data_IF_682942518938
#
_entry.id   IF_682942518938
#
_cell.length_a   1.000
_cell.length_b   1.000
_cell.length_c   1.000
_cell.angle_alpha   90.00
_cell.angle_beta   90.00
_cell.angle_gamma   90.00
#
_symmetry.space_group_name_H-M   'P 1'
#
loop_
_entity.id
_entity.type
_entity.pdbx_description
1 polymer ?
#
# COMPACT_ATOMS: atom_id res chain seq x y z
N UNK A 1 -43.23 2.16 10.08
CA UNK A 1 -42.82 1.05 9.80
C UNK A 1 -41.60 0.79 10.64
N UNK A 2 -41.21 -0.36 11.50
CA UNK A 2 -40.64 -0.39 12.50
C UNK A 2 -39.22 -0.42 12.18
N UNK A 3 -37.61 0.07 12.70
CA UNK A 3 -36.73 -0.44 12.24
C UNK A 3 -36.00 -2.10 12.78
N UNK A 4 -35.66 -2.35 11.29
CA UNK A 4 -35.07 -3.69 10.84
C UNK A 4 -34.51 -4.14 11.58
N UNK A 5 -33.01 -3.21 12.11
CA UNK A 5 -31.97 -3.64 12.98
C UNK A 5 -32.52 -4.06 14.41
N UNK A 6 -33.70 -2.97 14.81
CA UNK A 6 -33.58 -3.52 16.29
C UNK A 6 -35.54 -3.78 16.63
N UNK A 7 -36.16 -3.91 15.93
CA UNK A 7 -37.51 -3.92 16.01
C UNK A 7 -38.60 -3.05 16.59
N UNK A 8 -37.64 -2.33 17.78
CA UNK A 8 -38.40 -1.52 18.11
C UNK A 8 -39.02 -0.04 18.38
N UNK A 9 -38.10 0.35 17.33
CA UNK A 9 -38.63 1.88 17.36
C UNK A 9 -39.06 2.26 16.15
N UNK A 10 -39.84 3.47 15.55
CA UNK A 10 -40.23 3.74 14.13
C UNK A 10 -38.81 3.86 13.02
N UNK A 11 -38.97 3.37 11.99
CA UNK A 11 -37.65 3.84 11.17
C UNK A 11 -37.55 5.28 10.69
N UNK A 12 -36.78 5.84 10.99
CA UNK A 12 -36.36 7.35 10.19
C UNK A 12 -35.10 7.86 9.26
N UNK A 13 -34.78 6.43 8.99
CA UNK A 13 -33.97 6.61 8.49
C UNK A 13 -33.63 5.53 7.02
N UNK A 14 -33.81 6.01 5.70
CA UNK A 14 -33.32 4.68 4.73
C UNK A 14 -31.58 4.93 4.21
N UNK A 15 -30.95 3.61 4.57
CA UNK A 15 -29.59 2.94 4.25
C UNK A 15 -30.06 2.35 3.19
N UNK A 16 -29.35 2.73 1.91
CA UNK A 16 -28.96 1.68 1.04
C UNK A 16 -27.83 2.20 0.13
N UNK A 17 -26.84 0.62 0.53
CA UNK A 17 -25.02 -0.01 -0.03
C UNK A 17 -25.42 -0.63 -1.13
N UNK A 18 -24.43 -0.45 -2.22
CA UNK A 18 -23.87 -0.63 -3.59
C UNK A 18 -22.47 -1.81 -3.52
N UNK A 19 -22.95 -2.69 -3.23
CA UNK A 19 -21.53 -3.62 -3.12
C UNK A 19 -21.64 -4.58 -4.08
N UNK A 20 -20.49 -4.16 -5.20
CA UNK A 20 -20.48 -5.56 -6.88
C UNK A 20 -21.57 -5.46 -7.59
N UNK A 21 -22.74 -4.48 -7.40
CA UNK A 21 -23.22 -4.27 -8.04
C UNK A 21 -24.89 -4.46 -7.62
N UNK A 22 -24.35 -5.37 -6.60
CA UNK A 22 -25.75 -5.68 -5.49
C UNK A 22 -26.17 -4.51 -4.75
N UNK A 23 -27.56 -3.96 -4.87
CA UNK A 23 -28.14 -2.61 -3.98
C UNK A 23 -28.85 -3.49 -2.48
N UNK A 24 -28.13 -2.96 -1.43
CA UNK A 24 -28.60 -3.78 -0.12
C UNK A 24 -29.48 -2.59 0.64
N UNK A 25 -30.50 -2.73 0.75
CA UNK A 25 -31.45 -1.67 1.14
C UNK A 25 -32.27 -1.71 2.73
N UNK A 26 -32.02 -0.76 3.70
CA UNK A 26 -32.75 -1.17 5.04
C UNK A 26 -33.23 0.24 5.27
N UNK A 27 -34.23 -0.01 6.44
CA UNK A 27 -34.69 1.19 7.20
C UNK A 27 -34.64 1.16 8.63
N UNK A 28 -33.91 1.74 8.71
CA UNK A 28 -33.24 2.06 10.58
C UNK A 28 -33.90 3.17 11.47
N UNK A 29 -33.83 3.03 12.44
CA UNK A 29 -34.07 4.20 13.43
C UNK A 29 -32.97 4.82 13.88
N UNK A 30 -32.83 6.17 14.21
CA UNK A 30 -31.98 7.38 14.40
C UNK A 30 -30.68 6.41 15.04
N UNK A 31 -31.30 5.62 16.38
CA UNK A 31 -30.28 5.32 17.40
C UNK A 31 -29.34 4.02 16.47
N UNK A 32 -29.98 3.09 15.78
CA UNK A 32 -29.46 2.50 15.31
C UNK A 32 -28.68 2.92 13.97
N UNK A 33 -29.23 3.81 13.44
CA UNK A 33 -28.52 4.38 12.29
C UNK A 33 -26.86 5.06 12.78
N UNK A 34 -27.01 5.95 14.20
CA UNK A 34 -25.87 5.99 14.76
C UNK A 34 -24.80 5.12 15.48
N UNK A 35 -25.42 4.05 15.73
CA UNK A 35 -24.56 2.85 16.01
C UNK A 35 -24.31 2.14 15.27
N UNK A 36 -24.67 2.01 13.80
CA UNK A 36 -23.87 1.83 12.54
C UNK A 36 -22.91 2.79 11.61
N UNK A 37 -22.45 4.19 12.25
CA UNK A 37 -21.97 5.08 11.63
C UNK A 37 -22.82 5.28 10.39
N UNK A 38 -23.91 5.37 9.87
CA UNK A 38 -25.12 5.91 9.07
C UNK A 38 -25.29 7.16 9.61
N UNK A 39 -25.08 7.63 10.81
CA UNK A 39 -25.43 9.36 11.21
C UNK A 39 -24.19 10.35 10.50
N UNK A 40 -24.47 10.92 8.91
CA UNK A 40 -24.66 12.62 8.93
C UNK A 40 -23.15 12.56 8.22
N UNK A 41 -22.83 12.66 7.08
CA UNK A 41 -21.72 12.69 6.71
C UNK A 41 -20.30 11.93 6.39
N UNK A 42 -19.83 10.66 5.22
CA UNK A 42 -18.88 10.84 4.69
C UNK A 42 -18.25 12.34 4.20
N UNK A 43 -18.39 13.17 5.45
CA UNK A 43 -17.48 14.35 5.45
C UNK A 43 -15.95 14.18 6.14
N UNK A 44 -15.07 14.22 5.33
CA UNK A 44 -14.20 13.82 5.16
C UNK A 44 -13.36 15.43 6.22
N UNK A 45 -14.32 15.34 7.10
CA UNK A 45 -13.87 16.83 7.83
C UNK A 45 -12.63 16.04 8.95
N UNK A 46 -11.67 16.00 8.36
CA UNK A 46 -10.59 15.34 9.32
C UNK A 46 -9.79 15.76 10.63
N UNK A 47 -11.13 15.71 11.81
CA UNK A 47 -11.01 16.57 13.17
C UNK A 47 -11.53 15.51 14.10
N UNK A 48 -12.47 14.05 13.49
CA UNK A 48 -12.91 13.69 14.76
C UNK A 48 -12.21 12.12 15.03
N UNK A 49 -11.68 11.95 15.45
CA UNK A 49 -11.04 10.60 16.50
C UNK A 49 -10.68 9.37 15.21
N UNK A 50 -9.19 9.68 14.67
CA UNK A 50 -8.61 9.63 13.58
C UNK A 50 -7.79 7.69 14.61
N UNK A 51 -7.94 7.47 16.14
CA UNK A 51 -7.78 6.52 16.55
C UNK A 51 -8.90 5.59 16.64
N UNK A 52 -9.84 5.81 16.72
CA UNK A 52 -11.55 5.43 16.45
C UNK A 52 -11.38 4.85 14.98
N UNK A 53 -11.10 5.29 14.00
CA UNK A 53 -11.12 5.09 12.80
C UNK A 53 -10.02 4.07 11.97
N UNK A 54 -8.84 4.34 13.25
CA UNK A 54 -7.96 3.32 12.46
C UNK A 54 -7.98 2.15 13.24
N UNK A 55 -9.22 2.17 14.63
CA UNK A 55 -9.34 0.99 14.96
C UNK A 55 -10.04 0.13 14.35
N UNK A 56 -11.57 0.28 13.64
CA UNK A 56 -12.72 -0.28 13.17
C UNK A 56 -11.88 -0.60 11.61
N UNK A 57 -11.01 0.36 11.21
CA UNK A 57 -10.22 0.20 9.56
C UNK A 57 -9.17 -0.90 9.80
N UNK A 58 -8.83 -1.09 10.77
CA UNK A 58 -7.30 -2.16 10.81
C UNK A 58 -8.25 -3.63 11.56
N UNK A 59 -8.91 -3.53 12.48
CA UNK A 59 -9.97 -4.83 13.01
C UNK A 59 -10.79 -5.49 11.62
N UNK A 60 -11.26 -4.67 10.49
CA UNK A 60 -11.71 -5.34 9.59
C UNK A 60 -10.83 -5.91 8.48
N UNK A 61 -9.35 -5.31 8.62
CA UNK A 61 -8.31 -6.01 8.02
C UNK A 61 -7.68 -7.13 8.41
N UNK A 62 -7.61 -7.49 9.75
CA UNK A 62 -7.60 -8.86 10.55
C UNK A 62 -8.08 -9.70 10.41
N UNK A 63 -9.86 -9.36 10.28
CA UNK A 63 -10.64 -10.71 9.65
C UNK A 63 -10.06 -10.86 8.15
N UNK A 64 -10.05 -10.06 7.43
CA UNK A 64 -9.71 -10.87 5.92
C UNK A 64 -8.21 -11.18 6.32
N UNK A 65 -8.28 -12.78 6.60
CA UNK A 65 -7.39 -13.89 6.63
C UNK A 65 -7.06 -14.01 4.88
N UNK A 66 -6.70 -12.91 4.23
CA UNK A 66 -6.51 -12.84 2.62
C UNK A 66 -4.67 -12.84 2.45
N UNK A 67 -4.28 -13.25 3.03
CA UNK A 67 -2.75 -13.26 2.67
C UNK A 67 -1.70 -14.64 4.01
N UNK A 68 -2.00 -16.06 3.56
CA UNK A 68 -1.22 -16.93 4.80
C UNK A 68 0.36 -17.01 4.63
N UNK A 69 1.06 -15.76 3.74
CA UNK A 69 2.40 -16.28 3.72
C UNK A 69 3.23 -14.69 4.39
N UNK A 70 2.92 -14.22 5.39
CA UNK A 70 3.88 -13.55 6.22
C UNK A 70 4.24 -13.70 7.62
N UNK A 71 4.69 -15.31 7.76
CA UNK A 71 4.62 -15.16 8.90
C UNK A 71 6.63 -15.64 8.77
N UNK A 72 7.15 -14.46 8.58
CA UNK A 72 8.36 -13.28 9.14
C UNK A 72 8.27 -12.95 10.36
N UNK A 73 8.90 -13.52 11.27
CA UNK A 73 8.80 -12.90 12.52
C UNK A 73 9.06 -11.41 12.46
N UNK A 74 8.49 -10.40 12.13
CA UNK A 74 8.99 -8.94 12.21
C UNK A 74 8.33 -8.54 14.02
N UNK A 75 9.41 -8.21 14.40
CA UNK A 75 9.82 -7.36 15.65
C UNK A 75 8.21 -7.09 16.39
N UNK A 76 7.63 -7.91 17.03
CA UNK A 76 6.26 -7.19 17.29
C UNK A 76 5.83 -5.52 18.12
N UNK A 77 7.03 -5.28 18.61
CA UNK A 77 7.35 -4.08 19.55
C UNK A 77 8.98 -3.21 18.72
N UNK A 78 8.52 -1.64 19.06
CA UNK A 78 9.43 -0.88 18.88
C UNK A 78 10.53 -1.01 20.14
N UNK A 79 11.80 -1.43 19.65
CA UNK A 79 13.00 -1.35 20.92
C UNK A 79 13.19 0.23 21.50
N UNK A 80 12.49 1.30 20.97
CA UNK A 80 13.08 2.03 21.06
C UNK A 80 11.63 2.68 22.74
N UNK A 81 10.41 2.81 22.13
CA UNK A 81 9.33 3.15 22.74
C UNK A 81 8.32 1.99 23.56
N UNK A 82 8.72 0.23 22.87
CA UNK A 82 8.32 -0.86 23.61
C UNK A 82 6.82 -1.31 23.22
N UNK A 83 6.12 -0.13 22.11
CA UNK A 83 5.03 0.03 21.68
C UNK A 83 5.01 -0.89 20.35
N UNK A 84 3.67 -1.79 20.62
CA UNK A 84 3.38 -3.11 19.79
C UNK A 84 2.62 -2.42 18.65
N UNK A 85 2.73 -3.20 17.80
CA UNK A 85 1.65 -3.00 16.20
C UNK A 85 0.16 -3.32 16.41
N UNK A 86 -0.08 -4.05 17.73
CA UNK A 86 -1.69 -4.20 18.22
C UNK A 86 -2.00 -2.94 19.42
N UNK A 87 -1.12 -2.16 19.85
CA UNK A 87 -0.99 -1.09 20.39
C UNK A 87 -1.53 0.33 19.45
N UNK A 88 -0.61 -0.10 18.09
CA UNK A 88 -1.01 0.91 16.87
C UNK A 88 -2.31 0.51 16.36
N UNK A 89 -2.59 -0.65 15.94
CA UNK A 89 -4.44 -0.82 15.89
C UNK A 89 -5.16 -0.24 16.95
N UNK A 90 -5.03 -0.62 17.75
CA UNK A 90 -6.14 -0.26 18.97
C UNK A 90 -6.15 1.34 19.14
N UNK A 91 -4.88 2.03 18.97
CA UNK A 91 -4.57 3.33 18.88
C UNK A 91 -5.00 4.53 18.13
N UNK A 92 -4.26 3.79 17.23
CA UNK A 92 -4.25 4.66 15.77
C UNK A 92 -3.52 5.84 15.29
N UNK A 93 -2.28 5.40 16.75
CA UNK A 93 -1.46 6.54 17.25
C UNK A 93 -0.01 5.51 17.55
N UNK A 94 1.33 6.62 16.53
CA UNK A 94 2.38 5.82 16.80
C UNK A 94 3.07 6.52 17.64
N UNK A 95 3.65 5.97 18.74
CA UNK A 95 4.66 6.53 19.97
C UNK A 95 5.70 6.88 19.66
N UNK A 96 6.53 6.70 18.86
CA UNK A 96 8.01 7.52 18.44
C UNK A 96 8.60 7.52 17.16
N UNK A 97 9.14 8.16 16.41
CA UNK A 97 9.60 8.15 15.29
C UNK A 97 9.87 6.61 14.96
N UNK A 98 10.56 5.93 15.33
CA UNK A 98 11.46 4.99 14.84
C UNK A 98 10.08 3.67 14.77
N UNK A 99 8.88 4.02 15.44
CA UNK A 99 7.92 3.05 15.09
C UNK A 99 7.20 3.18 13.48
N UNK A 100 7.64 4.08 12.96
CA UNK A 100 7.26 4.54 11.28
C UNK A 100 7.80 3.22 10.47
N UNK A 101 9.53 3.41 10.93
CA UNK A 101 10.69 2.61 10.37
C UNK A 101 9.86 1.15 10.32
N UNK A 102 9.80 1.01 11.94
CA UNK A 102 9.78 -0.85 12.19
C UNK A 102 8.43 -1.43 11.84
N UNK A 103 7.33 -0.48 11.41
CA UNK A 103 5.75 -0.71 10.95
C UNK A 103 5.77 -0.67 9.92
N UNK A 104 6.79 -0.10 8.76
CA UNK A 104 6.68 0.69 7.68
C UNK A 104 5.68 -0.36 6.65
N UNK A 105 6.59 -1.49 6.89
CA UNK A 105 5.71 -2.58 5.94
C UNK A 105 4.41 -2.84 5.66
N UNK A 106 3.78 -2.94 7.20
CA UNK A 106 2.11 -2.80 7.30
C UNK A 106 1.49 -1.54 7.35
N UNK A 107 2.61 -0.43 7.51
CA UNK A 107 1.59 0.95 7.45
C UNK A 107 1.59 1.05 5.78
N UNK A 108 2.27 0.93 5.31
CA UNK A 108 2.05 1.00 3.46
C UNK A 108 1.00 0.20 3.19
N UNK A 109 0.34 -0.65 3.26
CA UNK A 109 -0.74 -0.60 2.45
C UNK A 109 -2.25 -0.21 3.07
N UNK A 110 -1.87 -0.01 4.31
CA UNK A 110 -2.88 0.87 4.96
C UNK A 110 -3.21 1.70 4.35
N UNK A 111 -2.01 2.88 4.23
CA UNK A 111 -2.12 4.03 4.57
C UNK A 111 -2.87 4.35 2.69
N UNK A 112 -1.51 3.56 2.01
CA UNK A 112 -2.97 3.49 0.84
C UNK A 112 -3.70 3.18 0.35
N UNK A 113 -4.76 2.22 1.08
CA UNK A 113 -6.36 2.62 1.25
C UNK A 113 -6.75 3.88 1.63
N UNK A 114 -6.17 4.63 2.68
CA UNK A 114 -6.87 5.20 2.80
C UNK A 114 -6.83 6.61 1.90
N UNK A 115 -5.45 6.87 1.72
CA UNK A 115 -5.25 7.79 0.69
C UNK A 115 -5.28 7.90 -0.68
N UNK A 116 -5.03 6.58 -1.07
CA UNK A 116 -5.27 6.29 -2.38
C UNK A 116 -3.77 5.87 -2.57
N UNK A 117 -2.75 6.41 -2.41
CA UNK A 117 -1.27 6.26 -3.02
C UNK A 117 -0.15 6.38 -1.55
N UNK A 118 0.66 6.08 -1.76
CA UNK A 118 1.73 6.51 -0.92
C UNK A 118 2.70 7.26 -1.09
N UNK A 119 2.59 8.25 -2.02
CA UNK A 119 3.26 9.06 -2.71
C UNK A 119 1.98 10.01 -3.45
N UNK A 120 2.56 11.07 -3.21
CA UNK A 120 2.11 12.58 -3.67
C UNK A 120 3.02 12.38 -4.93
N UNK A 121 2.42 12.20 -6.25
CA UNK A 121 3.27 12.57 -7.58
C UNK A 121 3.19 13.68 -8.65
N UNK A 122 2.57 14.53 -7.68
CA UNK A 122 1.88 15.98 -8.06
C UNK A 122 1.13 16.34 -8.66
N UNK A 123 0.25 17.65 -9.29
CA UNK A 123 -0.72 17.14 -10.00
C UNK A 123 0.13 17.33 -11.47
N UNK A 124 -0.12 16.77 -12.13
CA UNK A 124 0.45 16.37 -13.85
C UNK A 124 -0.74 17.42 -14.47
N UNK A 125 0.14 18.43 -14.82
CA UNK A 125 -0.71 19.23 -15.63
C UNK A 125 -0.93 18.59 -16.60
N UNK A 126 -2.46 19.16 -17.38
CA UNK A 126 -3.00 18.69 -18.69
C UNK A 126 -1.76 19.39 -19.61
N UNK A 127 -1.32 18.39 -20.26
CA UNK A 127 0.21 18.73 -21.65
C UNK A 127 -0.74 18.43 -22.36
N UNK A 128 -1.50 19.97 -22.99
CA UNK A 128 -1.89 20.28 -24.36
C UNK A 128 -1.18 19.90 -25.32
N UNK A 129 0.12 19.93 -24.92
CA UNK A 129 1.37 20.35 -26.38
C UNK A 129 1.56 18.74 -26.51
N UNK A 130 0.96 17.93 -27.44
CA UNK A 130 1.51 16.75 -27.67
C UNK A 130 3.17 16.78 -27.97
N UNK A 131 4.10 17.33 -28.03
CA UNK A 131 5.49 17.55 -28.40
C UNK A 131 6.02 17.26 -26.95
N UNK A 132 5.53 17.68 -26.09
CA UNK A 132 6.07 16.97 -24.63
C UNK A 132 5.70 16.14 -24.21
N UNK A 133 4.59 15.54 -24.56
CA UNK A 133 4.40 13.76 -24.40
C UNK A 133 5.28 13.00 -24.96
N UNK A 134 5.29 13.16 -26.24
CA UNK A 134 6.27 12.39 -27.03
C UNK A 134 7.78 12.38 -26.90
N UNK A 135 7.88 13.56 -26.03
CA UNK A 135 9.33 14.04 -25.44
C UNK A 135 9.37 13.19 -23.79
N UNK A 136 8.47 13.15 -23.14
CA UNK A 136 8.36 12.59 -22.08
C UNK A 136 8.36 10.39 -21.92
N UNK A 137 7.65 10.72 -23.27
CA UNK A 137 7.73 9.02 -23.77
C UNK A 137 8.71 8.46 -23.81
N UNK A 138 9.52 9.69 -25.26
CA UNK A 138 10.65 9.10 -25.44
C UNK A 138 12.05 9.05 -24.28
N UNK A 139 11.49 10.13 -23.30
CA UNK A 139 12.63 9.84 -22.24
C UNK A 139 12.17 8.84 -20.80
N UNK A 140 10.84 8.38 -21.19
CA UNK A 140 10.20 6.96 -20.13
C UNK A 140 11.13 6.04 -21.16
N UNK A 141 11.11 5.75 -22.19
CA UNK A 141 11.74 4.50 -22.78
C UNK A 141 13.48 4.45 -22.99
N UNK A 142 13.82 5.79 -23.18
CA UNK A 142 15.72 5.84 -22.25
C UNK A 142 15.94 4.97 -20.91
N UNK A 143 14.93 5.44 -20.03
CA UNK A 143 15.60 5.46 -18.67
C UNK A 143 15.00 3.79 -18.42
N UNK A 144 13.81 3.71 -18.96
CA UNK A 144 13.72 2.34 -19.11
C UNK A 144 14.91 0.98 -19.57
N UNK A 145 15.42 1.56 -21.05
CA UNK A 145 16.09 0.57 -21.52
C UNK A 145 17.69 1.00 -20.70
N UNK A 146 18.18 1.90 -20.27
CA UNK A 146 19.13 2.27 -19.15
C UNK A 146 18.92 0.96 -17.70
N UNK A 147 17.58 1.04 -17.19
CA UNK A 147 17.57 0.33 -16.21
C UNK A 147 17.55 -1.06 -16.42
N UNK A 148 16.99 -1.53 -17.66
CA UNK A 148 17.05 -2.76 -18.08
C UNK A 148 19.19 -3.43 -18.16
N UNK A 149 19.67 -2.45 -19.22
CA UNK A 149 21.08 -2.77 -18.85
C UNK A 149 21.86 -2.95 -17.98
N UNK A 150 21.63 -1.65 -16.91
CA UNK A 150 21.97 -1.93 -15.24
C UNK A 150 21.56 -2.97 -15.09
N UNK A 151 20.55 -3.60 -14.70
CA UNK A 151 20.24 -4.87 -14.49
C UNK A 151 20.47 -6.68 -15.05
N UNK A 152 20.77 -5.99 -16.09
CA UNK A 152 21.62 -7.23 -16.92
C UNK A 152 23.17 -6.97 -16.87
N UNK A 153 23.64 -6.07 -16.44
CA UNK A 153 25.24 -6.11 -15.92
C UNK A 153 25.25 -6.74 -14.91
N UNK A 154 24.13 -6.54 -13.81
CA UNK A 154 24.11 -7.25 -12.40
C UNK A 154 23.95 -8.16 -12.38
N UNK A 155 23.22 -8.70 -13.01
CA UNK A 155 23.06 -10.51 -12.84
C UNK A 155 24.58 -11.32 -13.85
N UNK A 156 25.21 -10.63 -14.75
CA UNK A 156 25.90 -11.13 -15.52
C UNK A 156 27.56 -11.24 -14.58
N UNK A 157 27.44 -9.88 -13.77
CA UNK A 157 28.13 -10.16 -12.40
C UNK A 157 28.24 -11.06 -11.31
N UNK A 158 26.98 -11.40 -11.47
CA UNK A 158 26.94 -12.30 -10.23
C UNK A 158 27.08 -13.53 -11.07
N UNK A 159 27.19 -14.11 -11.64
CA UNK A 159 27.42 -15.35 -13.09
C UNK A 159 28.55 -15.67 -13.08
N UNK A 160 29.26 -13.94 -13.48
CA UNK A 160 30.86 -14.35 -13.20
C UNK A 160 31.42 -14.69 -12.08
N UNK A 161 30.87 -14.48 -10.77
CA UNK A 161 31.82 -14.60 -9.43
C UNK A 161 31.07 -16.01 -8.96
N UNK A 162 30.24 -16.58 -9.41
CA UNK A 162 29.78 -18.23 -9.49
C UNK A 162 30.60 -18.99 -10.11
N UNK A 163 30.29 -18.75 -11.38
CA UNK A 163 31.74 -19.13 -12.72
C UNK A 163 33.19 -19.37 -11.92
N UNK A 164 33.74 -18.28 -11.69
CA UNK A 164 35.05 -18.01 -10.74
C UNK A 164 34.92 -19.23 -9.65
N UNK A 165 34.12 -19.43 -8.54
CA UNK A 165 33.54 -20.34 -7.65
C UNK A 165 33.55 -21.72 -8.12
N UNK A 166 33.31 -22.08 -9.18
CA UNK A 166 33.16 -23.31 -9.75
C UNK A 166 34.32 -23.41 -10.52
N UNK A 167 35.23 -22.65 -10.68
CA UNK A 167 36.11 -22.70 -11.49
C UNK A 167 36.16 -23.12 -12.75
N UNK A 168 34.91 -22.51 -13.17
CA UNK A 168 35.04 -22.43 -15.21
C UNK A 168 35.44 -21.79 -15.61
N UNK A 169 36.50 -21.48 -15.92
CA UNK A 169 37.37 -20.12 -16.13
C UNK A 169 37.31 -19.87 -17.66
N UNK A 170 36.75 -20.67 -18.59
CA UNK A 170 36.18 -20.46 -20.26
C UNK A 170 34.89 -19.21 -20.14
N UNK A 171 33.60 -20.09 -19.18
CA UNK A 171 32.49 -19.02 -19.13
C UNK A 171 32.74 -17.89 -18.26
N UNK A 172 33.62 -18.06 -17.29
CA UNK A 172 34.17 -17.03 -16.47
C UNK A 172 34.82 -15.78 -17.69
N UNK A 173 35.64 -15.83 -18.55
CA UNK A 173 36.13 -15.18 -19.31
C UNK A 173 35.43 -14.80 -20.77
N UNK A 174 34.46 -15.83 -20.69
CA UNK A 174 33.02 -14.95 -21.77
C UNK A 174 32.23 -14.01 -21.39
N UNK A 175 31.86 -14.51 -19.72
CA UNK A 175 30.93 -13.54 -18.99
C UNK A 175 31.76 -12.00 -18.93
N UNK A 176 33.27 -11.96 -18.58
CA UNK A 176 33.94 -10.62 -18.51
C UNK A 176 34.02 -10.43 -20.19
N UNK A 177 34.12 -10.85 -20.85
CA UNK A 177 34.38 -10.32 -22.29
C UNK A 177 32.14 -9.84 -22.45
N UNK A 178 30.90 -10.52 -21.85
CA UNK A 178 29.93 -9.45 -21.97
C UNK A 178 29.92 -8.33 -21.55
N UNK A 179 30.13 -8.72 -20.02
CA UNK A 179 30.31 -7.47 -19.01
C UNK A 179 31.42 -6.01 -19.67
N UNK A 180 32.42 -6.20 -20.27
CA UNK A 180 33.01 -5.28 -20.70
C UNK A 180 32.48 -4.55 -22.31
N UNK A 181 31.70 -5.58 -22.88
CA UNK A 181 31.41 -5.33 -24.09
C UNK A 181 29.92 -4.37 -24.26
N UNK A 182 28.91 -4.45 -22.71
CA UNK A 182 27.89 -3.65 -22.43
C UNK A 182 28.31 -2.60 -21.83
N UNK A 183 29.36 -2.18 -20.82
CA UNK A 183 29.94 -1.39 -20.31
C UNK A 183 30.98 -0.29 -20.77
N UNK A 184 31.31 -0.61 -22.14
CA UNK A 184 32.18 0.37 -23.06
C UNK A 184 31.23 0.40 -24.59
N UNK A 185 30.12 0.10 -24.60
CA UNK A 185 28.54 0.69 -25.28
C UNK A 185 28.07 1.70 -24.82
N UNK A 186 28.65 2.51 -23.66
CA UNK A 186 27.88 3.40 -22.79
C UNK A 186 28.47 4.94 -23.37
#
# INVERSE_FOLDING_TARGET
MKCQNCGKNEANVRYTQIVNGNKIEMNLCENCARELGIDRSLHFDMAMDIPSFFGNFFHEYDDFNLLPSFQTKVQESCDHCGMTYNDFVNTGRLGCIHCYDIFSDRLDPILKNIQGSNRHIGRKGKVLDSSIVENMEKQKEKVEKQNKEVNKIETLKRELKQAIKEERYEDAAKLRDEINGLENNK
#
